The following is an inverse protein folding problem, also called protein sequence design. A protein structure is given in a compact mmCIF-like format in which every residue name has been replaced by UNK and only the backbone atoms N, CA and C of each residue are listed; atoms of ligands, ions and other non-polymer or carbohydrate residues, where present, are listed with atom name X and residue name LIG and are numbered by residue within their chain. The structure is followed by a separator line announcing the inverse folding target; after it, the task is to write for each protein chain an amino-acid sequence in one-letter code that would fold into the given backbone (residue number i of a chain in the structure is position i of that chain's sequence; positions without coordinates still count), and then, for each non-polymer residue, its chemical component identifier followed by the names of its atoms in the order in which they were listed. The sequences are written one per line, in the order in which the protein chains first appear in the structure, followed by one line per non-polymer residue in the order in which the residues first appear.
data_IF_546434706123
#
_entry.id   IF_546434706123
#
_cell.length_a   1.000
_cell.length_b   1.000
_cell.length_c   1.000
_cell.angle_alpha   90.00
_cell.angle_beta   90.00
_cell.angle_gamma   90.00
#
_symmetry.space_group_name_H-M   'P 1'
#
loop_
_entity.id
_entity.type
_entity.pdbx_description
1 polymer ?
#
# COMPACT_ATOMS: atom_id res chain seq x y z
N UNK A 1 4.65 20.31 27.01
CA UNK A 1 4.34 19.40 25.91
C UNK A 1 5.10 20.71 24.14
N UNK A 2 5.77 19.86 23.63
CA UNK A 2 6.31 21.10 21.98
C UNK A 2 4.85 21.37 21.16
N UNK A 3 4.90 22.56 20.86
CA UNK A 3 3.77 22.67 19.72
C UNK A 3 4.06 21.59 18.54
N UNK A 4 5.03 21.10 18.12
CA UNK A 4 5.36 20.00 17.49
C UNK A 4 4.42 18.94 17.71
N UNK A 5 4.26 18.34 18.95
CA UNK A 5 3.91 17.18 19.66
C UNK A 5 2.17 17.21 19.66
N UNK A 6 2.04 18.66 19.89
CA UNK A 6 0.21 18.88 19.26
C UNK A 6 -0.11 18.76 18.17
N UNK A 7 0.40 19.54 17.14
CA UNK A 7 0.49 19.66 15.52
C UNK A 7 0.50 17.84 15.14
N UNK A 8 1.28 16.83 15.63
CA UNK A 8 1.36 15.93 15.07
C UNK A 8 0.03 14.91 16.02
N UNK A 9 -0.25 14.94 17.15
CA UNK A 9 -1.67 14.43 17.87
C UNK A 9 -2.42 15.06 16.80
N UNK A 10 -3.13 16.17 16.44
CA UNK A 10 -4.03 16.53 16.05
C UNK A 10 -4.10 16.39 14.90
N UNK A 11 -3.04 15.75 14.26
CA UNK A 11 -2.95 15.48 12.74
C UNK A 11 -3.18 13.73 12.56
N UNK A 12 -2.64 13.37 13.40
CA UNK A 12 -2.67 11.45 13.60
C UNK A 12 -3.98 11.20 12.63
N UNK A 13 -5.28 11.36 13.86
CA UNK A 13 -6.27 10.74 13.38
C UNK A 13 -7.33 11.00 12.16
N UNK A 14 -7.06 12.44 11.26
CA UNK A 14 -7.42 12.54 10.05
C UNK A 14 -6.48 12.17 8.93
N UNK A 15 -5.41 11.88 9.51
CA UNK A 15 -4.08 10.77 8.60
C UNK A 15 -4.24 9.27 8.76
N UNK A 16 -5.07 8.82 9.72
CA UNK A 16 -5.22 7.25 9.30
C UNK A 16 -6.31 6.94 8.93
N UNK A 17 -7.48 7.83 9.13
CA UNK A 17 -8.30 7.83 8.38
C UNK A 17 -8.56 8.13 6.89
N UNK A 18 -7.50 9.14 6.67
CA UNK A 18 -7.30 9.21 5.07
C UNK A 18 -6.44 7.69 4.25
N UNK A 19 -5.83 7.43 5.60
CA UNK A 19 -5.39 6.34 4.49
C UNK A 19 -6.01 4.56 4.79
N UNK A 20 -6.72 4.70 5.69
CA UNK A 20 -8.39 3.79 5.70
C UNK A 20 -9.01 4.24 3.86
N UNK A 21 -9.58 5.67 3.87
CA UNK A 21 -10.32 6.15 3.09
C UNK A 21 -9.62 5.85 2.02
N UNK A 22 -7.88 6.09 1.54
CA UNK A 22 -7.08 5.44 0.27
C UNK A 22 -7.13 4.62 0.13
N UNK A 23 -7.05 3.60 0.93
CA UNK A 23 -6.97 2.51 0.38
C UNK A 23 -8.46 1.50 0.62
N UNK A 24 -9.73 1.84 0.79
CA UNK A 24 -10.87 1.91 0.44
C UNK A 24 -11.42 1.81 -0.75
N UNK A 25 -10.62 3.35 -1.68
CA UNK A 25 -10.36 3.69 -2.55
C UNK A 25 -10.09 3.05 -3.82
N UNK A 26 -9.01 2.40 -3.51
CA UNK A 26 -8.29 1.29 -4.03
C UNK A 26 -8.54 0.12 -4.40
N UNK A 27 -9.37 -0.35 -3.15
CA UNK A 27 -10.20 -1.57 -2.90
C UNK A 27 -11.15 -1.71 -4.22
N UNK A 28 -12.05 -0.03 -3.67
CA UNK A 28 -13.27 -0.16 -5.09
C UNK A 28 -12.96 0.02 -6.72
N UNK A 29 -11.30 0.47 -6.84
CA UNK A 29 -10.75 0.70 -7.56
C UNK A 29 -10.67 -0.77 -8.20
N UNK A 30 -9.83 -1.71 -7.72
CA UNK A 30 -9.71 -2.99 -8.08
C UNK A 30 -10.72 -3.82 -7.91
N UNK A 31 -11.60 -3.51 -7.59
CA UNK A 31 -13.00 -4.61 -7.44
C UNK A 31 -14.02 -3.52 -9.27
N UNK A 32 -13.69 -2.62 -9.19
CA UNK A 32 -14.49 -2.09 -10.63
C UNK A 32 -13.94 -2.45 -11.70
N UNK A 33 -12.65 -2.89 -11.49
CA UNK A 33 -11.10 -3.24 -12.73
C UNK A 33 -11.54 -4.84 -12.87
N UNK A 34 -12.09 -5.57 -11.76
CA UNK A 34 -12.34 -7.03 -12.41
C UNK A 34 -13.29 -7.35 -12.86
N UNK A 35 -14.56 -6.27 -12.02
CA UNK A 35 -15.98 -6.77 -12.56
C UNK A 35 -16.00 -6.10 -14.08
N UNK A 36 -15.28 -5.20 -14.33
CA UNK A 36 -15.32 -4.89 -15.97
C UNK A 36 -14.42 -6.00 -16.78
N UNK A 37 -13.61 -6.37 -16.23
CA UNK A 37 -12.94 -7.70 -16.98
C UNK A 37 -13.36 -8.91 -16.88
N UNK A 38 -14.20 -9.36 -15.91
CA UNK A 38 -15.64 -10.92 -15.91
C UNK A 38 -16.71 -9.86 -16.79
N UNK A 39 -17.00 -9.01 -16.96
CA UNK A 39 -18.19 -8.72 -18.34
C UNK A 39 -17.75 -9.05 -19.70
N UNK A 40 -15.82 -8.85 -19.81
CA UNK A 40 -15.46 -8.98 -21.58
C UNK A 40 -14.63 -10.41 -21.37
N UNK A 41 -14.56 -10.93 -20.18
CA UNK A 41 -13.43 -12.61 -20.37
C UNK A 41 -14.27 -13.29 -19.36
N UNK A 42 -13.65 -14.80 -19.56
CA UNK A 42 -14.16 -15.90 -18.30
C UNK A 42 -13.01 -15.69 -17.39
N UNK A 43 -13.75 -15.89 -15.95
CA UNK A 43 -13.37 -15.68 -14.64
C UNK A 43 -12.11 -16.53 -14.09
N UNK A 44 -11.60 -17.29 -15.37
CA UNK A 44 -10.47 -18.22 -14.87
C UNK A 44 -9.24 -17.51 -15.72
N UNK A 45 -9.72 -16.94 -17.03
CA UNK A 45 -8.96 -15.97 -17.67
C UNK A 45 -8.19 -14.60 -17.04
N UNK A 46 -9.26 -13.88 -16.27
CA UNK A 46 -9.35 -12.78 -15.49
C UNK A 46 -8.08 -13.13 -14.24
N UNK A 47 -8.22 -14.53 -13.60
CA UNK A 47 -7.29 -14.96 -12.49
C UNK A 47 -6.08 -15.26 -13.01
N UNK A 48 -5.96 -15.80 -14.43
CA UNK A 48 -4.75 -16.13 -14.86
C UNK A 48 -4.01 -15.01 -15.07
N UNK A 49 -4.73 -13.91 -15.79
CA UNK A 49 -3.67 -12.05 -15.80
C UNK A 49 -3.59 -11.79 -14.59
N UNK A 50 -4.17 -11.97 -13.44
CA UNK A 50 -4.22 -11.16 -12.21
C UNK A 50 -2.67 -12.21 -11.52
N UNK A 51 -2.52 -13.61 -11.74
CA UNK A 51 -1.69 -14.50 -11.43
C UNK A 51 -0.47 -13.88 -12.13
N UNK A 52 -0.18 -14.28 -13.24
CA UNK A 52 0.82 -13.53 -14.21
C UNK A 52 1.14 -11.79 -13.59
N UNK A 53 0.70 -10.86 -13.80
CA UNK A 53 0.92 -9.68 -13.21
C UNK A 53 1.38 -9.62 -12.11
N UNK A 54 1.12 -10.76 -10.87
CA UNK A 54 1.69 -10.44 -9.96
C UNK A 54 2.78 -11.17 -9.72
N UNK A 55 2.90 -12.40 -10.66
CA UNK A 55 4.25 -12.81 -10.82
C UNK A 55 4.97 -11.95 -11.36
N UNK A 56 4.96 -11.63 -12.54
CA UNK A 56 5.58 -10.47 -13.21
C UNK A 56 6.68 -9.47 -12.19
N UNK A 57 5.14 -8.89 -11.94
CA UNK A 57 5.63 -7.99 -10.33
C UNK A 57 6.97 -8.24 -9.49
N UNK A 58 6.30 -9.49 -8.83
CA UNK A 58 7.69 -10.05 -7.70
C UNK A 58 8.76 -10.46 -8.31
N UNK A 59 9.19 -10.96 -9.79
CA UNK A 59 10.14 -11.27 -10.36
C UNK A 59 11.06 -9.88 -10.26
N UNK A 60 10.15 -9.04 -10.88
CA UNK A 60 10.28 -8.02 -11.44
C UNK A 60 11.15 -7.11 -9.47
N UNK A 61 10.55 -6.95 -8.77
CA UNK A 61 11.11 -6.50 -7.56
C UNK A 61 12.66 -7.70 -7.08
N UNK A 62 12.15 -8.87 -7.41
CA UNK A 62 13.14 -9.51 -7.06
C UNK A 62 14.61 -9.57 -7.39
N UNK A 63 14.41 -9.09 -8.75
CA UNK A 63 15.74 -9.42 -9.68
C UNK A 63 16.30 -7.24 -10.00
N UNK A 64 15.40 -6.43 -8.98
CA UNK A 64 15.87 -5.33 -8.03
C UNK A 64 15.84 -4.48 -9.87
N UNK A 65 14.71 -4.99 -10.75
CA UNK A 65 14.54 -4.09 -11.90
C UNK A 65 13.52 -2.60 -11.35
N UNK A 66 14.45 -1.38 -11.43
CA UNK A 66 13.64 -0.46 -11.41
C UNK A 66 12.37 -0.38 -12.48
N UNK A 67 11.12 -0.51 -12.01
CA UNK A 67 9.95 -0.08 -12.82
C UNK A 67 9.87 1.61 -12.74
N UNK A 68 9.97 2.35 -13.66
CA UNK A 68 9.59 3.96 -13.78
C UNK A 68 8.29 4.09 -13.05
N UNK A 69 8.74 4.53 -11.96
CA UNK A 69 7.63 5.62 -10.99
C UNK A 69 7.46 6.81 -10.90
N UNK A 70 6.25 7.27 -11.48
CA UNK A 70 5.81 8.62 -10.91
C UNK A 70 6.26 9.44 -10.09
N UNK A 71 6.04 8.87 -8.73
CA UNK A 71 6.31 9.01 -7.38
C UNK A 71 7.78 9.31 -6.78
N UNK A 72 8.53 9.21 -7.48
CA UNK A 72 10.27 9.06 -7.31
C UNK A 72 10.53 10.41 -6.85
N UNK A 73 10.01 11.33 -6.99
CA UNK A 73 10.56 12.71 -6.59
C UNK A 73 9.93 14.01 -5.64
N UNK A 74 9.34 13.08 -4.41
CA UNK A 74 9.26 13.32 -3.20
C UNK A 74 7.92 12.93 -2.30
N UNK A 75 8.42 12.27 -0.93
CA UNK A 75 7.53 11.49 -0.11
C UNK A 75 6.42 12.69 0.90
N UNK A 76 6.67 14.57 0.76
CA UNK A 76 5.73 15.07 1.16
C UNK A 76 6.05 16.68 0.26
N UNK A 77 5.14 17.35 -0.21
CA UNK A 77 5.29 18.55 -0.26
C UNK A 77 6.09 19.49 0.63
N UNK A 78 6.91 20.18 -0.19
CA UNK A 78 6.83 21.19 1.04
C UNK A 78 5.56 22.54 0.97
N UNK A 79 4.87 22.48 0.34
CA UNK A 79 3.32 23.40 0.20
C UNK A 79 2.82 22.60 1.30
N UNK A 80 2.95 21.44 1.59
CA UNK A 80 1.92 20.17 2.61
C UNK A 80 2.65 21.12 4.36
N UNK A 81 4.08 21.66 4.03
CA UNK A 81 4.10 22.11 5.60
C UNK A 81 3.80 24.08 5.59
N UNK A 82 3.31 24.63 4.75
CA UNK A 82 2.68 25.74 4.63
C UNK A 82 1.29 25.91 4.89
N UNK A 83 0.58 25.01 4.55
CA UNK A 83 -1.12 24.79 4.96
C UNK A 83 -1.27 25.45 6.16
N UNK A 84 -2.54 26.31 6.38
CA UNK A 84 -2.95 26.74 7.69
C UNK A 84 -4.18 25.28 7.88
N UNK A 85 -4.72 24.40 7.01
CA UNK A 85 -5.71 23.27 7.19
C UNK A 85 -4.49 21.97 7.38
N UNK A 86 -3.85 21.96 8.79
CA UNK A 86 -2.94 20.71 8.79
C UNK A 86 -4.00 19.21 8.80
N UNK A 87 -5.05 19.63 9.29
CA UNK A 87 -6.01 18.18 9.60
C UNK A 87 -6.38 18.00 7.78
N UNK A 88 -7.07 18.54 6.89
CA UNK A 88 -7.46 18.40 5.85
C UNK A 88 -5.88 17.76 5.04
N UNK A 89 -4.89 18.39 5.41
CA UNK A 89 -3.84 18.28 4.58
C UNK A 89 -3.53 16.88 5.33
N UNK A 90 -3.54 16.43 6.56
CA UNK A 90 -2.67 15.13 6.98
C UNK A 90 -3.76 13.92 6.27
N UNK A 91 -5.30 14.15 6.38
CA UNK A 91 -6.20 13.51 5.82
C UNK A 91 -5.99 13.16 4.13
N UNK A 92 -5.45 14.23 3.57
CA UNK A 92 -5.74 13.92 1.94
C UNK A 92 -4.09 13.12 1.93
N UNK A 93 -3.15 13.63 2.58
CA UNK A 93 -1.72 13.02 2.56
C UNK A 93 -2.23 11.36 3.11
N UNK A 94 -2.77 11.19 4.25
CA UNK A 94 -3.35 9.43 4.31
C UNK A 94 -3.64 8.98 3.28
N UNK A 95 -5.10 9.83 2.85
CA UNK A 95 -5.35 9.22 0.98
C UNK A 95 -4.80 8.74 0.33
N UNK A 96 -3.57 9.37 0.03
CA UNK A 96 -2.99 9.47 -0.72
C UNK A 96 -1.69 7.95 -0.38
N UNK A 97 -1.38 8.18 0.67
CA UNK A 97 -0.55 7.34 1.03
C UNK A 97 -1.36 5.44 1.12
N UNK A 98 -2.47 5.54 1.40
CA UNK A 98 -3.22 4.27 1.48
C UNK A 98 -3.54 3.86 0.47
N UNK A 99 -3.92 4.65 -0.41
CA UNK A 99 -4.40 4.50 -2.07
C UNK A 99 -3.00 4.02 -2.57
N UNK A 100 -2.09 4.30 -2.16
CA UNK A 100 -0.34 3.86 -2.55
C UNK A 100 0.41 4.25 -3.78
N UNK A 101 -0.93 5.38 -4.77
CA UNK A 101 0.20 5.93 -6.06
C UNK A 101 1.10 6.76 -6.08
N UNK A 102 1.08 7.62 -4.53
CA UNK A 102 2.32 8.64 -4.54
C UNK A 102 3.47 8.76 -4.04
N UNK A 103 3.53 6.97 -3.27
CA UNK A 103 4.73 5.90 -2.26
C UNK A 103 5.62 5.40 -2.93
N UNK A 104 7.03 5.68 -2.71
CA UNK A 104 8.35 5.10 -2.88
C UNK A 104 7.80 3.77 -2.60
N UNK A 105 6.81 3.39 -1.41
CA UNK A 105 6.96 1.82 -1.04
C UNK A 105 7.09 0.66 -1.73
N UNK A 106 8.39 0.44 -1.65
CA UNK A 106 8.95 -1.16 -2.86
C UNK A 106 7.49 -2.29 -2.20
N UNK A 107 6.72 -2.00 -1.60
CA UNK A 107 5.86 -3.47 -1.22
C UNK A 107 4.49 -2.96 -2.45
N UNK A 108 4.34 -3.47 -3.86
CA UNK A 108 3.40 -3.58 -4.45
C UNK A 108 2.96 -4.79 -4.22
N UNK A 109 3.37 -5.63 -3.52
CA UNK A 109 2.90 -7.21 -3.08
C UNK A 109 1.65 -6.96 -2.54
N UNK A 110 1.14 -5.90 -1.53
CA UNK A 110 -0.34 -5.57 -1.01
C UNK A 110 -1.19 -4.81 -2.27
N UNK A 111 -0.64 -3.95 -3.13
CA UNK A 111 -1.26 -3.53 -4.39
C UNK A 111 -2.06 -4.92 -5.29
N UNK A 112 -0.92 -5.91 -5.37
CA UNK A 112 -1.02 -6.45 -6.17
C UNK A 112 -2.18 -7.99 -5.26
N UNK A 113 -1.95 -7.99 -4.11
CA UNK A 113 -3.36 -8.85 -3.10
C UNK A 113 -4.95 -8.20 -3.25
N UNK A 114 -4.46 -6.75 -3.17
CA UNK A 114 -5.96 -6.14 -3.35
C UNK A 114 -6.38 -6.64 -5.11
N UNK A 115 -6.06 -6.55 -6.14
CA UNK A 115 -6.06 -7.04 -7.31
C UNK A 115 -6.31 -8.60 -7.47
N UNK A 116 -5.84 -9.05 -7.01
CA UNK A 116 -5.67 -10.67 -6.35
C UNK A 116 -7.26 -10.78 -5.88
N UNK A 117 -7.26 -10.60 -4.79
CA UNK A 117 -8.90 -10.41 -3.72
C UNK A 117 -10.00 -9.96 -4.87
N UNK A 118 -10.19 -8.80 -5.66
CA UNK A 118 -10.75 -8.20 -6.46
C UNK A 118 -11.39 -9.26 -7.56
N UNK A 119 -10.62 -10.14 -7.74
CA UNK A 119 -11.05 -11.16 -8.52
C UNK A 119 -11.72 -12.81 -8.16
N UNK A 120 -11.62 -12.69 -6.72
CA UNK A 120 -12.14 -13.48 -6.17
C UNK A 120 -13.62 -12.88 -5.73
N UNK A 121 -13.94 -11.67 -5.20
CA UNK A 121 -14.81 -11.12 -4.77
C UNK A 121 -14.74 -9.55 -4.39
N UNK A 122 -15.62 -8.85 -4.57
CA UNK A 122 -15.47 -7.45 -3.89
C UNK A 122 -15.67 -7.01 -2.82
N UNK A 123 -15.86 -8.09 -1.87
CA UNK A 123 -15.58 -7.67 -0.32
C UNK A 123 -13.91 -7.98 0.17
N UNK A 124 -13.62 -8.98 -0.57
CA UNK A 124 -12.31 -9.10 0.01
C UNK A 124 -11.20 -8.09 -0.85
N UNK A 125 -11.33 -7.73 -1.87
CA UNK A 125 -11.05 -6.23 -2.27
C UNK A 125 -11.27 -5.09 -1.35
N UNK A 126 -12.39 -4.78 -1.10
CA UNK A 126 -12.49 -3.69 -0.55
C UNK A 126 -11.69 -4.13 1.14
N UNK A 127 -11.16 -4.86 1.86
CA UNK A 127 -11.06 -5.54 3.27
C UNK A 127 -9.69 -5.64 2.95
N UNK A 128 -9.36 -6.24 1.84
CA UNK A 128 -7.34 -5.67 1.46
C UNK A 128 -7.13 -4.68 0.91
N UNK A 129 -7.81 -4.11 0.12
CA UNK A 129 -7.78 -2.59 0.42
C UNK A 129 -7.74 -1.82 1.46
N UNK A 130 -8.76 -1.73 2.55
CA UNK A 130 -8.85 -1.28 3.74
C UNK A 130 -7.72 -1.42 4.70
N UNK A 131 -6.81 -2.45 4.83
CA UNK A 131 -6.22 -3.57 5.83
C UNK A 131 -4.78 -2.90 4.98
N UNK A 132 -4.76 -2.70 3.50
CA UNK A 132 -3.34 -2.34 3.32
C UNK A 132 -3.40 -0.36 3.38
N UNK A 133 -4.72 0.22 3.67
CA UNK A 133 -5.05 1.40 3.97
C UNK A 133 -4.67 1.92 5.35
N UNK A 134 -4.78 0.77 6.23
CA UNK A 134 -4.35 0.76 7.51
C UNK A 134 -2.86 0.50 7.55
N UNK A 135 -2.18 -0.28 7.24
CA UNK A 135 -0.87 -0.94 7.52
C UNK A 135 0.04 0.50 6.99
N UNK A 136 -0.29 1.36 5.59
CA UNK A 136 0.78 2.31 5.92
C UNK A 136 0.64 3.61 6.61
N UNK A 137 -0.65 3.78 6.66
CA UNK A 137 -1.46 4.83 7.74
C UNK A 137 -0.50 4.75 9.05
N UNK A 138 -0.67 3.68 9.88
CA UNK A 138 0.43 3.47 10.62
C UNK A 138 2.08 3.27 10.75
N UNK A 139 2.73 3.01 9.44
CA UNK A 139 4.12 3.71 9.66
C UNK A 139 4.13 5.33 9.80
N UNK A 140 3.13 6.40 9.69
CA UNK A 140 3.32 7.38 10.27
C UNK A 140 3.43 7.14 12.25
N UNK A 141 2.93 5.77 12.73
CA UNK A 141 2.65 6.47 14.32
C UNK A 141 4.52 5.49 14.58
N UNK A 142 4.79 4.61 14.06
CA UNK A 142 6.39 4.88 14.45
C UNK A 142 7.19 5.68 14.11
N UNK A 143 7.06 6.62 13.63
CA UNK A 143 7.59 8.25 13.76
C UNK A 143 7.04 9.19 14.76
N UNK A 144 6.14 9.04 15.47
CA UNK A 144 5.64 9.48 16.62
C UNK A 144 6.21 9.50 17.72
N UNK A 145 6.46 10.93 18.31
CA UNK A 145 7.77 11.34 19.09
C UNK A 145 9.09 11.42 18.50
N UNK A 146 9.36 11.14 17.56
CA UNK A 146 10.31 11.52 16.76
C UNK A 146 10.89 13.04 16.38
N UNK A 147 11.95 13.77 16.78
CA UNK A 147 12.31 15.22 16.51
C UNK A 147 13.27 15.53 15.61
N UNK A 148 14.07 14.25 15.25
CA UNK A 148 15.45 13.95 14.37
C UNK A 148 14.82 13.28 13.34
N UNK A 149 15.53 13.41 12.46
CA UNK A 149 15.83 12.13 11.21
C UNK A 149 16.42 10.89 11.20
N UNK A 150 17.50 11.42 12.32
CA UNK A 150 18.20 10.13 12.48
C UNK A 150 17.57 9.28 13.90
N UNK A 151 16.51 10.10 14.64
CA UNK A 151 15.88 9.11 15.41
C UNK A 151 14.58 8.04 14.90
N UNK A 152 14.41 8.81 14.08
CA UNK A 152 13.10 8.31 12.66
C UNK A 152 14.20 7.21 12.32
N UNK A 153 15.46 6.75 11.68
CA UNK A 153 16.02 5.98 11.09
C UNK A 153 16.87 4.96 12.06
N UNK A 154 16.74 5.26 13.16
CA UNK A 154 16.91 4.62 14.33
C UNK A 154 15.65 3.63 14.71
N UNK A 155 15.03 4.03 14.50
CA UNK A 155 13.56 3.32 14.32
C UNK A 155 13.16 2.58 13.54
N UNK A 156 13.77 2.53 12.34
CA UNK A 156 14.14 1.75 11.53
C UNK A 156 15.06 1.02 10.98
N UNK A 157 16.12 1.31 11.75
CA UNK A 157 17.59 0.39 11.67
C UNK A 157 17.01 -1.09 12.17
N UNK A 158 15.91 -1.67 12.94
CA UNK A 158 15.90 -2.64 12.99
C UNK A 158 15.15 -3.66 11.57
N UNK A 159 14.45 -2.80 11.28
CA UNK A 159 13.64 -3.13 9.89
C UNK A 159 15.33 -3.30 8.92
N UNK A 160 15.43 -2.18 9.10
CA UNK A 160 16.55 -2.06 8.00
C UNK A 160 17.65 -3.58 8.22
N UNK A 161 17.75 -3.90 9.18
CA UNK A 161 19.19 -5.06 9.76
C UNK A 161 18.51 -6.53 9.07
N UNK A 162 16.57 -6.61 9.54
CA UNK A 162 15.66 -7.45 8.76
C UNK A 162 15.58 -7.40 6.97
N UNK A 163 15.99 -6.62 6.66
CA UNK A 163 15.35 -6.66 5.26
C UNK A 163 15.08 -7.74 4.52
N UNK A 164 15.99 -8.86 5.18
CA UNK A 164 15.75 -9.86 4.41
C UNK A 164 14.22 -10.47 4.87
N UNK A 165 13.85 -10.29 5.97
CA UNK A 165 12.33 -10.84 6.53
C UNK A 165 11.27 -10.43 5.65
N UNK A 166 11.10 -9.07 5.78
CA UNK A 166 10.25 -8.15 4.80
C UNK A 166 10.09 -8.84 3.33
N UNK A 167 11.47 -9.12 2.78
CA UNK A 167 11.41 -9.29 1.30
C UNK A 167 11.11 -10.88 1.38
N UNK A 168 11.19 -11.56 2.55
CA UNK A 168 10.74 -13.21 2.04
C UNK A 168 9.17 -12.75 2.85
N UNK A 169 8.78 -12.18 3.48
CA UNK A 169 7.41 -12.16 3.89
C UNK A 169 6.77 -11.68 2.46
N UNK A 170 6.89 -10.93 1.78
CA UNK A 170 6.42 -10.63 0.46
C UNK A 170 6.40 -11.84 -0.94
N UNK A 171 7.65 -12.09 -0.38
CA UNK A 171 8.05 -13.31 -1.72
C UNK A 171 6.78 -14.20 -1.17
N UNK A 172 6.80 -14.81 -0.01
CA UNK A 172 6.86 -15.96 0.35
C UNK A 172 4.74 -15.53 0.63
N UNK A 173 4.18 -14.65 0.79
CA UNK A 173 3.07 -14.12 0.29
C UNK A 173 2.81 -14.11 -0.85
N UNK A 174 3.55 -13.19 -1.56
CA UNK A 174 3.02 -13.63 -3.03
C UNK A 174 3.06 -15.05 -4.11
N UNK A 175 3.83 -15.67 -3.45
CA UNK A 175 4.14 -17.34 -3.97
C UNK A 175 2.95 -17.75 -3.11
N UNK A 176 2.69 -18.05 -2.26
CA UNK A 176 1.35 -18.76 -1.57
C UNK A 176 -0.10 -18.17 -2.22
N UNK A 177 -0.02 -16.64 -2.97
CA UNK A 177 -1.28 -16.25 -3.25
C UNK A 177 -1.32 -16.39 -4.62
N UNK A 178 0.15 -16.92 -5.47
CA UNK A 178 0.13 -17.13 -6.95
C UNK A 178 -0.35 -18.64 -6.74
N UNK A 179 0.10 -19.78 -5.93
CA UNK A 179 -0.10 -21.00 -5.76
C UNK A 179 -1.38 -21.32 -5.61
N UNK A 180 -2.24 -20.70 -4.38
CA UNK A 180 -3.46 -20.43 -4.14
C UNK A 180 -4.57 -20.57 -5.66
N UNK A 181 -4.13 -18.90 -6.10
CA UNK A 181 -4.66 -18.97 -7.62
C UNK A 181 -4.36 -20.16 -8.46
N UNK A 182 -2.97 -20.44 -9.24
CA UNK A 182 -3.27 -22.24 -9.47
C UNK A 182 -3.91 -23.05 -9.22
N UNK A 183 -4.08 -22.94 -7.92
CA UNK A 183 -4.68 -24.60 -7.16
C UNK A 183 -6.39 -24.03 -7.64
N UNK A 184 -6.44 -22.72 -7.67
CA UNK A 184 -8.29 -22.56 -7.76
C UNK A 184 -8.24 -22.79 -9.79
N UNK A 185 -7.27 -22.41 -10.51
CA UNK A 185 -7.56 -22.32 -11.68
C UNK A 185 -7.51 -23.76 -12.28
N UNK A 186 -6.85 -25.17 -11.37
CA UNK A 186 -7.09 -26.43 -11.60
C UNK A 186 -7.95 -27.15 -11.25
N UNK A 187 -8.79 -26.66 -10.42
CA UNK A 187 -9.91 -27.85 -9.90
C UNK A 187 -11.05 -26.63 -10.06
#
# INVERSE_FOLDING_TARGET
MSRAQHFFRDSLLPHLAGGVFGGLLAGVAAAGVAGLAELLLPADVVLAIAAVLVASFTVSETLGMRLWRPSARRQVSRDFQRTRYHRTTAFIWGADLGFGWSTKQPTSALLTATVVAASVGPELALTTGALFGVTRALTLVLAVGTSSRSSVEARFDWLRRHRHVPRVGTALTSSALTAALTLTIVY
#
